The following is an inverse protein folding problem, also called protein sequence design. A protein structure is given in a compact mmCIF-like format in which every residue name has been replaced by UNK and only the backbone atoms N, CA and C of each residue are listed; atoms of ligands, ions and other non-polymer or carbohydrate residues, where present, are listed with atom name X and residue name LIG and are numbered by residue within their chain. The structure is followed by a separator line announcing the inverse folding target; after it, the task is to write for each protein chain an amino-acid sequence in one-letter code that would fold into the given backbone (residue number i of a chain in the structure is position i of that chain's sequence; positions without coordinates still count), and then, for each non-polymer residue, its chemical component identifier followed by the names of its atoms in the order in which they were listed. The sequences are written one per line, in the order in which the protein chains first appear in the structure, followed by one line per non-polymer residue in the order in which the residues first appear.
data_IF_774855247877
#
_entry.id   IF_774855247877
#
_cell.length_a   1.000
_cell.length_b   1.000
_cell.length_c   1.000
_cell.angle_alpha   90.00
_cell.angle_beta   90.00
_cell.angle_gamma   90.00
#
_symmetry.space_group_name_H-M   'P 1'
#
loop_
_entity.id
_entity.type
_entity.pdbx_description
1 polymer ?
#
# COMPACT_ATOMS: atom_id res chain seq x y z
N UNK A 1 10.00 -23.75 18.07
CA UNK A 1 8.44 -23.82 17.73
C UNK A 1 9.38 -23.97 15.97
N UNK A 2 8.55 -25.35 15.80
CA UNK A 2 9.00 -25.70 14.17
C UNK A 2 7.92 -25.51 13.37
N UNK A 3 8.05 -25.03 12.16
CA UNK A 3 7.36 -24.99 10.79
C UNK A 3 7.17 -25.78 9.81
N UNK A 4 6.82 -26.52 9.10
CA UNK A 4 6.56 -27.60 7.78
C UNK A 4 6.07 -26.44 7.12
N UNK A 5 6.26 -26.36 6.06
CA UNK A 5 5.62 -25.75 4.91
C UNK A 5 6.10 -25.70 3.51
N UNK A 6 5.33 -25.72 2.51
CA UNK A 6 5.35 -25.95 1.38
C UNK A 6 5.64 -24.95 -0.05
N UNK A 7 7.13 -24.87 -0.17
CA UNK A 7 7.96 -24.30 -1.17
C UNK A 7 7.31 -24.28 -2.20
N UNK A 8 7.05 -23.26 -3.10
CA UNK A 8 7.24 -22.30 -4.22
C UNK A 8 8.01 -22.54 -5.23
N UNK A 9 7.81 -22.57 -6.21
CA UNK A 9 9.34 -21.53 -7.45
C UNK A 9 9.34 -20.56 -7.37
N UNK A 10 10.44 -20.30 -7.16
CA UNK A 10 10.49 -19.19 -7.20
C UNK A 10 10.27 -18.04 -8.49
N UNK A 11 9.25 -17.28 -8.25
CA UNK A 11 8.87 -16.36 -10.08
C UNK A 11 10.03 -15.65 -10.41
N UNK A 12 9.86 -15.91 -12.24
CA UNK A 12 10.56 -15.71 -12.85
C UNK A 12 10.82 -13.81 -12.98
N UNK A 13 9.97 -13.39 -12.62
CA UNK A 13 9.38 -12.23 -12.76
C UNK A 13 8.89 -11.04 -11.38
N UNK A 14 9.47 -10.56 -11.05
CA UNK A 14 8.36 -9.68 -9.53
C UNK A 14 8.37 -8.01 -10.44
N UNK A 15 7.76 -7.12 -10.03
CA UNK A 15 7.15 -6.30 -9.68
C UNK A 15 6.47 -5.63 -9.43
N UNK A 16 6.62 -4.10 -9.03
CA UNK A 16 5.92 -3.38 -8.15
C UNK A 16 5.23 -2.18 -9.11
N UNK A 17 4.05 -1.58 -8.84
CA UNK A 17 3.68 -0.58 -8.90
C UNK A 17 3.24 0.30 -8.10
N UNK A 18 3.75 1.53 -8.11
CA UNK A 18 2.98 2.57 -7.21
C UNK A 18 1.73 3.19 -7.75
N UNK A 19 0.72 3.18 -7.08
CA UNK A 19 -0.47 3.86 -7.30
C UNK A 19 -0.72 5.09 -6.43
N UNK A 20 -1.19 6.78 -7.16
CA UNK A 20 -1.53 7.34 -5.80
C UNK A 20 -2.62 8.15 -5.84
N UNK A 21 -3.32 8.30 -4.76
CA UNK A 21 -4.52 8.98 -5.05
C UNK A 21 -5.05 10.37 -4.31
N UNK A 22 -6.47 11.23 -4.48
CA UNK A 22 -6.33 12.26 -4.07
C UNK A 22 -7.24 11.83 -2.89
N UNK A 23 -7.88 10.72 -2.80
CA UNK A 23 -8.34 10.47 -1.44
C UNK A 23 -7.99 8.21 -0.86
N UNK A 24 -8.10 8.59 0.26
CA UNK A 24 -7.63 7.36 0.72
C UNK A 24 -9.17 6.08 0.52
N UNK A 25 -9.98 6.84 0.13
CA UNK A 25 -11.20 6.20 -0.16
C UNK A 25 -11.36 5.77 -1.29
N UNK A 26 -10.80 6.35 -2.41
CA UNK A 26 -10.95 5.79 -3.78
C UNK A 26 -9.28 4.75 -3.89
N UNK A 27 -8.47 5.14 -2.92
CA UNK A 27 -7.38 3.93 -2.77
C UNK A 27 -7.67 2.04 -2.21
N UNK A 28 -9.01 2.14 -0.98
CA UNK A 28 -9.83 1.42 -0.32
C UNK A 28 -10.15 0.75 -1.43
N UNK A 29 -10.87 1.58 -2.31
CA UNK A 29 -12.10 0.84 -3.59
C UNK A 29 -11.17 0.32 -4.74
N UNK A 30 -10.13 0.94 -4.83
CA UNK A 30 -9.24 0.30 -6.02
C UNK A 30 -8.42 -1.10 -5.39
N UNK A 31 -8.26 -1.87 -3.67
CA UNK A 31 -7.91 -2.56 -3.36
C UNK A 31 -9.03 -3.69 -3.54
N UNK A 32 -10.15 -3.39 -3.15
CA UNK A 32 -10.98 -3.89 -2.92
C UNK A 32 -11.64 -4.48 -5.03
N UNK A 33 -11.30 -3.43 -5.57
CA UNK A 33 -11.58 -4.17 -7.10
C UNK A 33 -10.77 -4.72 -7.75
N UNK A 34 -9.54 -4.76 -7.56
CA UNK A 34 -8.71 -5.93 -7.25
C UNK A 34 -8.28 -7.07 -6.78
N UNK A 35 -8.98 -7.43 -5.81
CA UNK A 35 -9.31 -8.62 -5.21
C UNK A 35 -10.45 -8.81 -5.84
N UNK A 36 -11.73 -8.05 -6.13
CA UNK A 36 -12.85 -8.90 -6.74
C UNK A 36 -12.41 -9.06 -8.27
N UNK A 37 -11.78 -8.66 -8.82
CA UNK A 37 -11.03 -9.25 -10.24
C UNK A 37 -10.62 -10.51 -10.30
N UNK A 38 -10.55 -11.15 -9.34
CA UNK A 38 -9.12 -12.61 -8.99
C UNK A 38 -7.80 -12.33 -9.21
N UNK A 39 -7.17 -10.71 -8.78
CA UNK A 39 -5.96 -10.39 -9.13
C UNK A 39 -5.18 -11.00 -7.43
N UNK A 40 -4.72 -11.44 -7.19
CA UNK A 40 -4.26 -11.74 -5.90
C UNK A 40 -2.45 -11.58 -6.34
N UNK A 41 -2.51 -10.01 -5.71
CA UNK A 41 -0.62 -9.83 -5.34
C UNK A 41 0.05 -10.76 -4.51
N UNK A 42 1.70 -10.50 -4.36
CA UNK A 42 2.29 -11.07 -3.93
C UNK A 42 2.51 -10.12 -2.82
N UNK A 43 2.18 -8.51 -2.78
CA UNK A 43 2.10 -7.81 -1.79
C UNK A 43 1.06 -6.57 -1.93
N UNK A 44 0.09 -6.21 -1.16
CA UNK A 44 -0.13 -4.91 -1.34
C UNK A 44 -0.72 -4.31 0.05
N UNK A 45 0.12 -2.70 -0.01
CA UNK A 45 0.24 -1.68 1.02
C UNK A 45 -0.46 -0.62 0.52
N UNK A 46 -0.96 0.01 1.40
CA UNK A 46 -1.49 1.90 1.79
C UNK A 46 -0.76 2.32 2.68
N UNK A 47 -0.12 3.49 2.66
CA UNK A 47 0.15 4.67 2.70
C UNK A 47 -0.48 5.61 3.00
N UNK A 48 -1.01 6.44 4.23
CA UNK A 48 -1.18 7.64 3.69
C UNK A 48 -0.57 8.99 3.74
N UNK A 49 -1.02 10.24 3.08
CA UNK A 49 -0.29 11.48 3.04
C UNK A 49 1.01 12.14 4.42
N UNK A 50 0.75 11.47 5.79
CA UNK A 50 1.04 11.67 6.49
C UNK A 50 2.35 10.83 6.54
N UNK A 51 2.55 9.54 6.43
CA UNK A 51 3.39 8.19 5.90
C UNK A 51 4.11 8.51 5.40
N UNK A 52 3.40 8.48 3.49
CA UNK A 52 4.16 8.97 2.41
C UNK A 52 5.42 9.93 2.71
N UNK A 53 4.99 11.15 3.71
CA UNK A 53 6.16 11.98 3.53
C UNK A 53 7.00 11.83 3.93
N UNK A 54 6.69 11.32 5.72
CA UNK A 54 7.59 10.51 6.48
C UNK A 54 8.28 9.70 6.34
N UNK A 55 8.21 8.79 5.58
CA UNK A 55 8.92 7.41 5.04
C UNK A 55 9.82 7.71 3.63
N UNK A 56 9.66 9.46 2.61
CA UNK A 56 10.19 9.44 1.76
C UNK A 56 11.21 10.08 2.54
N UNK A 57 11.05 10.93 2.99
CA UNK A 57 11.38 11.82 3.80
C UNK A 57 13.10 11.22 4.62
N UNK A 58 12.82 9.99 5.25
CA UNK A 58 13.51 9.14 5.78
C UNK A 58 14.24 8.09 4.70
N UNK A 59 13.48 7.21 3.71
CA UNK A 59 14.31 6.52 3.30
C UNK A 59 14.63 6.99 1.57
N UNK A 60 14.15 8.02 1.22
CA UNK A 60 14.63 8.23 0.05
C UNK A 60 13.88 7.67 -1.30
N UNK A 61 12.48 7.54 -0.75
CA UNK A 61 11.92 6.06 -1.81
C UNK A 61 11.90 6.84 -3.26
N UNK A 62 11.29 7.77 -3.38
CA UNK A 62 10.71 8.44 -4.22
C UNK A 62 9.42 8.73 -4.48
N UNK A 63 8.64 8.14 -3.51
CA UNK A 63 7.12 8.86 -3.66
C UNK A 63 6.59 9.97 -4.07
N UNK A 64 5.28 9.77 -5.13
CA UNK A 64 4.36 10.93 -4.94
C UNK A 64 4.13 11.50 -3.74
N UNK A 65 4.62 13.46 -3.81
CA UNK A 65 4.12 13.98 -2.37
C UNK A 65 3.07 14.75 -2.68
N UNK A 66 2.02 14.33 -3.74
CA UNK A 66 1.17 15.69 -4.09
C UNK A 66 -0.27 14.38 -4.23
N UNK A 67 -0.21 13.62 -3.31
CA UNK A 67 -1.44 12.63 -3.21
C UNK A 67 -1.63 12.20 -1.51
N UNK A 68 -2.86 11.67 -1.29
CA UNK A 68 -3.69 11.89 0.06
C UNK A 68 -3.38 10.04 0.40
N UNK A 69 -3.27 8.88 -0.60
CA UNK A 69 -3.01 7.85 -0.18
C UNK A 69 -1.67 7.55 -1.46
N UNK A 70 -1.14 6.31 -0.78
CA UNK A 70 0.09 5.59 -1.66
C UNK A 70 -0.59 4.12 -1.91
N UNK A 71 -0.57 3.88 -3.04
CA UNK A 71 -0.90 2.14 -2.47
C UNK A 71 -0.06 1.42 -3.43
N UNK A 72 0.70 0.53 -3.07
CA UNK A 72 1.92 -0.59 -3.40
C UNK A 72 1.41 -1.97 -3.83
N UNK A 73 1.46 -2.04 -4.93
CA UNK A 73 1.27 -3.70 -5.79
C UNK A 73 2.03 -4.28 -6.42
N UNK A 74 2.20 -5.60 -5.29
CA UNK A 74 3.41 -6.33 -6.11
C UNK A 74 3.12 -7.58 -6.86
N UNK A 75 3.46 -7.41 -7.96
CA UNK A 75 2.68 -8.82 -8.95
C UNK A 75 4.06 -9.58 -9.08
N UNK A 76 3.94 -11.01 -9.41
CA UNK A 76 4.79 -12.28 -9.31
C UNK A 76 4.37 -13.37 -10.75
N UNK A 77 5.13 -13.53 -10.91
CA UNK A 77 4.80 -14.93 -11.83
C UNK A 77 6.07 -14.87 -12.96
N UNK A 78 5.30 -15.40 -14.91
CA UNK A 78 6.46 -15.14 -15.91
C UNK A 78 6.04 -13.96 -15.95
N UNK A 79 7.41 -13.68 -16.81
CA UNK A 79 7.16 -12.19 -17.38
C UNK A 79 5.72 -11.92 -18.12
N UNK A 80 5.39 -12.22 -18.99
CA UNK A 80 4.28 -12.52 -19.51
C UNK A 80 3.00 -11.91 -18.72
N UNK A 81 3.02 -12.92 -17.55
CA UNK A 81 1.97 -13.10 -16.51
C UNK A 81 1.77 -11.64 -16.02
N UNK A 82 2.99 -10.96 -15.76
CA UNK A 82 3.36 -9.88 -15.05
C UNK A 82 3.25 -8.71 -14.96
N UNK A 83 3.40 -8.69 -16.69
CA UNK A 83 2.73 -7.36 -17.81
C UNK A 83 1.48 -7.51 -17.99
N UNK A 84 0.91 -8.37 -18.15
CA UNK A 84 -0.74 -8.68 -18.14
C UNK A 84 -1.31 -7.88 -16.79
N UNK A 85 -1.09 -8.78 -15.76
CA UNK A 85 -1.61 -8.57 -14.03
C UNK A 85 -1.62 -6.92 -14.48
N UNK A 86 -0.19 -6.48 -14.71
CA UNK A 86 0.27 -4.59 -14.59
C UNK A 86 -0.43 -3.90 -15.28
N UNK A 87 -0.69 -4.22 -16.14
CA UNK A 87 -1.97 -3.68 -17.77
C UNK A 87 -3.47 -3.43 -16.73
N UNK A 88 -3.81 -4.49 -16.02
CA UNK A 88 -4.96 -5.22 -15.56
C UNK A 88 -5.38 -4.22 -14.15
N UNK A 89 -4.01 -4.08 -13.19
CA UNK A 89 -4.11 -3.08 -12.27
C UNK A 89 -4.28 -1.74 -12.21
N UNK A 90 -3.39 -1.21 -13.37
CA UNK A 90 -3.42 0.19 -13.99
C UNK A 90 -4.78 0.55 -14.78
N UNK A 91 -5.48 -0.33 -15.30
CA UNK A 91 -6.76 -0.02 -15.71
C UNK A 91 -7.46 0.33 -14.65
N UNK A 92 -7.15 -0.69 -13.56
CA UNK A 92 -8.44 -0.45 -12.59
C UNK A 92 -8.32 0.22 -11.48
N UNK A 93 -6.53 0.66 -11.28
CA UNK A 93 -6.46 2.15 -10.33
C UNK A 93 -6.85 3.43 -11.72
N UNK A 94 -7.40 3.13 -12.61
CA UNK A 94 -7.78 4.30 -13.54
C UNK A 94 -9.27 4.47 -13.05
N UNK A 95 -9.98 3.46 -13.09
CA UNK A 95 -11.47 3.28 -12.70
C UNK A 95 -11.86 4.08 -11.70
N UNK A 96 -11.14 3.94 -10.25
CA UNK A 96 -10.76 4.20 -8.84
C UNK A 96 -10.30 5.76 -9.06
N UNK A 97 -9.85 6.18 -10.05
CA UNK A 97 -9.28 7.66 -10.14
C UNK A 97 -8.08 8.11 -9.65
N UNK A 98 -7.41 6.74 -10.00
CA UNK A 98 -5.56 7.18 -9.70
C UNK A 98 -5.16 8.42 -9.69
N UNK A 99 -4.87 9.05 -9.33
CA UNK A 99 -4.01 10.46 -10.01
C UNK A 99 -2.38 10.67 -10.47
N UNK A 100 -1.65 9.15 -10.10
CA UNK A 100 -0.29 9.11 -10.28
C UNK A 100 0.03 7.24 -10.42
N UNK A 101 0.21 6.92 -10.99
CA UNK A 101 1.05 5.51 -11.20
C UNK A 101 2.50 5.20 -11.66
N UNK A 102 3.11 4.43 -11.44
CA UNK A 102 4.79 4.19 -11.74
C UNK A 102 4.73 2.98 -11.36
N UNK A 103 4.82 1.94 -12.54
CA UNK A 103 5.44 0.62 -12.90
C UNK A 103 7.02 0.37 -12.35
N UNK A 104 7.78 -0.46 -11.58
CA UNK A 104 9.24 -0.77 -11.84
C UNK A 104 9.96 -1.24 -12.88
N UNK A 105 11.06 -1.11 -13.16
CA UNK A 105 11.45 -0.73 -14.63
C UNK A 105 12.64 -1.62 -14.17
N UNK A 106 13.07 -1.99 -12.71
CA UNK A 106 14.15 -2.63 -12.34
C UNK A 106 13.91 -3.32 -11.27
N UNK A 107 14.68 -4.28 -10.76
CA UNK A 107 14.57 -5.03 -9.71
C UNK A 107 15.04 -3.94 -8.29
N UNK A 108 16.07 -2.92 -8.56
CA UNK A 108 16.49 -1.68 -7.63
C UNK A 108 15.54 -1.21 -7.36
N UNK A 109 14.56 -0.21 -8.80
CA UNK A 109 13.75 0.42 -8.44
C UNK A 109 12.48 -0.09 -7.45
N UNK A 110 12.09 -1.61 -7.45
CA UNK A 110 11.44 -2.26 -6.91
C UNK A 110 11.13 -2.27 -5.21
N UNK A 111 12.44 -2.02 -5.30
CA UNK A 111 13.67 -2.69 -4.01
C UNK A 111 13.15 -1.39 -3.39
N UNK A 112 13.48 -0.05 -4.24
CA UNK A 112 13.49 1.01 -3.37
C UNK A 112 12.26 1.43 -2.90
N UNK A 113 10.93 1.42 -4.11
CA UNK A 113 9.71 1.33 -3.48
C UNK A 113 8.98 0.78 -2.21
N UNK A 114 10.00 -0.70 -2.11
CA UNK A 114 9.52 -1.50 -1.06
C UNK A 114 10.65 -1.01 0.67
N UNK A 115 11.49 -0.18 -0.06
CA UNK A 115 12.22 0.33 0.92
C UNK A 115 11.31 1.69 1.82
N UNK A 116 10.86 2.07 1.42
CA UNK A 116 9.79 3.33 1.91
C UNK A 116 9.27 2.56 2.61
N UNK A 117 8.28 1.55 2.20
CA UNK A 117 7.14 0.95 3.12
C UNK A 117 7.78 0.54 4.57
N UNK A 118 8.85 -0.62 4.28
CA UNK A 118 9.51 -0.89 5.52
C UNK A 118 10.01 -0.28 6.13
N UNK A 119 10.53 1.12 6.06
CA UNK A 119 11.04 2.42 6.95
C UNK A 119 9.39 2.69 7.83
N UNK A 120 8.23 2.71 7.50
CA UNK A 120 6.71 3.15 7.64
C UNK A 120 7.07 3.71 8.99
N UNK A 121 7.34 2.31 10.15
CA UNK A 121 7.07 2.61 11.44
C UNK A 121 8.23 3.56 11.88
N UNK A 122 9.62 3.29 11.52
CA UNK A 122 10.66 3.63 12.50
C UNK A 122 10.43 5.42 11.35
N UNK A 123 9.92 5.80 10.32
CA UNK A 123 9.71 6.79 9.82
C UNK A 123 8.74 7.79 10.70
N UNK A 124 7.61 6.81 11.25
CA UNK A 124 6.51 7.53 12.27
C UNK A 124 7.05 8.11 13.30
N UNK A 125 8.29 7.95 14.19
CA UNK A 125 9.04 8.74 14.89
C UNK A 125 9.62 9.96 14.30
N UNK A 126 9.86 10.20 13.27
CA UNK A 126 10.15 11.79 12.54
C UNK A 126 8.50 12.72 12.63
N UNK A 127 7.53 12.22 12.94
CA UNK A 127 5.90 12.52 13.25
C UNK A 127 5.80 12.91 14.64
N UNK A 128 6.07 12.34 15.42
CA UNK A 128 5.66 12.17 16.62
C UNK A 128 6.71 11.56 17.71
N UNK A 129 7.28 11.82 18.94
CA UNK A 129 8.26 11.09 19.34
C UNK A 129 7.71 9.80 20.13
N UNK A 130 6.90 9.84 20.47
CA UNK A 130 6.00 8.60 20.66
C UNK A 130 4.31 8.49 20.07
N UNK A 131 4.07 7.51 19.55
CA UNK A 131 3.02 7.01 18.97
C UNK A 131 2.48 5.58 19.77
N UNK A 132 1.10 5.23 19.33
CA UNK A 132 0.74 3.93 19.61
C UNK A 132 0.61 3.58 18.65
N UNK A 133 1.12 1.95 18.03
CA UNK A 133 0.98 1.04 17.07
C UNK A 133 -1.05 0.41 17.61
N UNK A 134 -1.39 0.43 16.97
CA UNK A 134 -2.92 -0.17 16.53
C UNK A 134 -2.74 -1.50 15.79
N UNK A 135 -3.37 -2.51 15.86
CA UNK A 135 -3.23 -3.62 14.93
C UNK A 135 -4.91 -4.03 15.11
N UNK A 136 -5.43 -4.62 14.01
CA UNK A 136 -6.72 -4.59 13.58
C UNK A 136 -6.86 -5.23 12.57
N UNK A 137 -7.89 -6.41 12.11
CA UNK A 137 -8.35 -7.06 10.93
C UNK A 137 -9.84 -6.83 10.82
N UNK A 138 -10.17 -6.40 9.11
CA UNK A 138 -11.27 -5.87 8.95
C UNK A 138 -11.54 -6.90 7.20
N UNK A 139 -12.99 -6.77 7.13
CA UNK A 139 -13.19 -7.69 5.48
C UNK A 139 -12.59 -6.18 4.82
N UNK A 140 -12.00 -6.95 3.35
CA UNK A 140 -11.15 -6.03 2.66
C UNK A 140 -12.28 -5.00 2.17
N UNK A 141 -13.54 -5.38 1.49
CA UNK A 141 -14.29 -4.56 0.55
C UNK A 141 -15.11 -3.28 2.02
N UNK A 142 -14.61 -3.85 3.21
CA UNK A 142 -14.64 -2.64 4.52
C UNK A 142 -13.69 -1.29 4.22
N UNK A 143 -12.60 -1.59 3.45
CA UNK A 143 -11.19 -0.64 3.90
C UNK A 143 -11.72 0.40 3.37
N UNK A 144 -12.45 0.89 3.15
CA UNK A 144 -12.56 2.31 2.03
C UNK A 144 -13.83 3.32 3.60
N UNK A 145 -14.48 2.30 3.74
CA UNK A 145 -15.40 2.83 5.29
C UNK A 145 -14.72 3.19 6.27
N UNK A 146 -13.75 2.47 6.54
CA UNK A 146 -13.15 2.11 8.13
C UNK A 146 -11.89 3.20 7.61
N UNK A 147 -11.18 3.13 6.78
CA UNK A 147 -10.23 4.39 6.37
C UNK A 147 -10.98 5.85 6.67
N UNK A 148 -11.66 5.91 5.83
CA UNK A 148 -13.07 7.43 5.80
C UNK A 148 -13.17 7.50 7.55
N UNK A 149 -13.92 6.03 8.08
CA UNK A 149 -14.08 6.73 9.54
C UNK A 149 -12.53 7.00 10.31
N UNK A 150 -11.77 6.09 10.12
CA UNK A 150 -10.53 6.74 11.19
C UNK A 150 -10.01 8.59 10.97
N UNK A 151 -10.25 8.78 9.38
CA UNK A 151 -9.78 10.29 8.91
C UNK A 151 -11.25 10.88 9.90
N UNK A 152 -12.21 10.82 10.05
CA UNK A 152 -13.62 11.70 10.75
C UNK A 152 -13.34 11.36 12.19
N UNK A 153 -12.97 10.45 12.77
CA UNK A 153 -12.12 10.00 14.08
C UNK A 153 -11.28 11.25 14.60
N UNK A 154 -9.95 11.48 13.43
CA UNK A 154 -8.41 11.98 13.43
C UNK A 154 -8.99 13.22 14.05
N UNK A 155 -9.91 14.28 12.94
CA UNK A 155 -10.44 15.56 13.06
C UNK A 155 -11.17 15.34 14.23
N UNK A 156 -12.22 14.82 14.65
CA UNK A 156 -13.91 14.91 15.73
C UNK A 156 -12.39 14.90 17.26
N UNK A 157 -11.40 14.15 17.52
CA UNK A 157 -10.84 13.97 18.52
C UNK A 157 -9.34 14.79 18.83
N UNK A 158 -9.24 15.74 17.40
CA UNK A 158 -7.87 16.19 17.44
C UNK A 158 -6.56 15.65 17.33
N UNK A 159 -6.67 14.41 17.30
CA UNK A 159 -5.40 13.26 17.10
C UNK A 159 -4.52 13.25 15.33
N UNK A 160 -3.74 13.30 15.80
CA UNK A 160 -2.93 13.17 14.67
C UNK A 160 -2.92 11.42 14.43
N UNK A 161 -2.89 10.79 13.19
CA UNK A 161 -3.15 9.46 13.02
C UNK A 161 -2.48 9.23 11.50
N UNK A 162 -1.70 8.86 11.68
CA UNK A 162 -0.65 8.14 10.22
C UNK A 162 -0.99 6.42 10.20
N UNK A 163 -1.68 6.56 8.78
CA UNK A 163 -1.80 5.28 8.10
C UNK A 163 -1.22 4.28 7.63
N UNK A 164 -0.72 3.17 7.68
CA UNK A 164 -0.11 1.71 7.14
C UNK A 164 -0.74 0.37 7.39
N UNK A 165 -0.78 0.11 6.17
CA UNK A 165 -1.76 -1.18 6.34
C UNK A 165 -1.54 -2.30 5.47
N UNK A 166 -1.62 -3.63 5.60
CA UNK A 166 -1.74 -4.60 5.06
C UNK A 166 -2.43 -4.85 4.10
N UNK A 167 -3.26 -4.18 2.97
CA UNK A 167 -3.69 -3.92 2.06
C UNK A 167 -5.10 -4.90 1.84
N UNK A 168 -3.85 -6.13 1.18
CA UNK A 168 -4.09 -7.27 0.56
C UNK A 168 -4.87 -8.44 1.13
N UNK A 169 -5.06 -7.98 3.24
CA UNK A 169 -5.42 -9.34 3.66
C UNK A 169 -6.41 -8.41 5.00
N UNK A 170 -6.38 -7.15 4.69
CA UNK A 170 -7.48 -6.33 5.49
C UNK A 170 -6.83 -6.11 6.92
N UNK A 171 -4.91 -6.15 7.27
CA UNK A 171 -4.59 -6.28 8.57
C UNK A 171 -3.96 -4.41 8.08
N UNK A 172 -4.73 -3.94 9.34
CA UNK A 172 -4.61 -2.33 9.97
C UNK A 172 -3.86 -1.80 10.47
N UNK A 173 -2.93 -0.99 10.42
CA UNK A 173 -1.60 -0.28 11.60
C UNK A 173 -2.35 1.33 11.74
N UNK A 174 -3.40 1.51 12.38
CA UNK A 174 -3.24 3.09 12.96
C UNK A 174 -2.63 3.27 13.58
N UNK A 175 -1.52 4.58 13.36
CA UNK A 175 -0.30 5.29 14.66
C UNK A 175 -0.43 6.21 14.97
#
# INVERSE_FOLDING_TARGET
TEVTVRILKKPESVRAVLIGFQTIEDSGNCVADIIAKGIVPAGMEIMDKPLIIATDNYAKAGYPRDVEALLIVELDGTTSEVDTLINKVLDIAKMNKASYNRASNSDEERLRFWKGRKAAFTACGVLSPDYICMDGSIPRNKLADVLGYINKLSKKYKLDVANCFHAGDGNLHPL
#
